data_IF_287688265117
#
_entry.id   IF_287688265117
#
_cell.length_a   1.000
_cell.length_b   1.000
_cell.length_c   1.000
_cell.angle_alpha   90.00
_cell.angle_beta   90.00
_cell.angle_gamma   90.00
#
_symmetry.space_group_name_H-M   'P 1'
#
loop_
_entity.id
_entity.type
_entity.pdbx_description
1 polymer ?
#
# COMPACT_ATOMS: atom_id res chain seq x y z
N UNK A 1 35.96 25.10 -3.25
CA UNK A 1 35.46 24.21 -2.36
C UNK A 1 34.73 25.76 -0.94
N UNK A 2 33.53 25.75 -1.82
CA UNK A 2 32.57 26.51 -0.34
C UNK A 2 32.11 25.51 0.45
N UNK A 3 32.18 26.28 1.42
CA UNK A 3 31.80 25.61 2.75
C UNK A 3 29.78 25.77 2.91
N UNK A 4 29.82 24.46 2.71
CA UNK A 4 28.65 24.00 3.12
C UNK A 4 27.85 24.01 5.17
N UNK A 5 28.04 25.18 4.96
CA UNK A 5 27.66 25.72 6.40
C UNK A 5 26.65 25.33 6.41
N UNK A 6 25.84 24.55 7.17
CA UNK A 6 24.29 24.70 7.94
C UNK A 6 23.70 26.00 8.21
N UNK A 7 22.76 26.79 7.41
CA UNK A 7 22.15 27.76 8.33
C UNK A 7 21.46 27.81 8.95
N UNK A 8 21.52 28.69 10.22
CA UNK A 8 20.92 28.78 11.26
C UNK A 8 19.58 28.43 10.92
N UNK A 9 18.30 27.98 12.07
CA UNK A 9 16.90 27.80 11.22
C UNK A 9 16.63 26.98 10.43
N UNK A 10 17.95 26.07 9.40
CA UNK A 10 17.57 25.02 8.48
C UNK A 10 16.72 23.87 9.04
N UNK A 11 16.88 23.01 9.96
CA UNK A 11 16.74 22.17 10.48
C UNK A 11 14.98 22.73 10.90
N UNK A 12 14.52 23.45 11.23
CA UNK A 12 13.21 23.70 11.79
C UNK A 12 12.79 24.05 10.85
N UNK A 13 13.12 25.01 9.49
CA UNK A 13 12.88 24.94 8.51
C UNK A 13 12.20 23.95 7.55
N UNK A 14 13.25 23.14 7.53
CA UNK A 14 13.04 21.67 6.81
C UNK A 14 11.63 21.37 7.79
N UNK A 15 11.76 20.70 9.07
CA UNK A 15 11.13 20.25 9.75
C UNK A 15 9.55 20.70 9.89
N UNK A 16 9.13 22.19 9.60
CA UNK A 16 7.80 22.55 9.07
C UNK A 16 7.33 22.38 8.24
N UNK A 17 8.48 22.60 7.51
CA UNK A 17 8.08 21.83 5.20
C UNK A 17 7.55 20.39 5.84
N UNK A 18 7.87 19.67 6.49
CA UNK A 18 7.64 18.46 6.50
C UNK A 18 6.42 18.31 7.06
N UNK A 19 5.93 18.79 7.97
CA UNK A 19 5.10 19.25 8.81
C UNK A 19 3.99 19.66 7.60
N UNK A 20 3.99 20.80 6.62
CA UNK A 20 2.89 20.97 6.34
C UNK A 20 2.53 20.20 4.82
N UNK A 21 2.79 18.97 4.97
CA UNK A 21 2.39 18.21 3.53
C UNK A 21 1.00 17.87 3.89
N UNK A 22 0.90 18.30 2.46
CA UNK A 22 -0.90 17.57 2.68
C UNK A 22 -0.86 16.11 2.55
N UNK A 23 -1.90 15.74 3.25
CA UNK A 23 -2.49 14.38 3.85
C UNK A 23 -3.07 14.07 2.17
N UNK A 24 -3.01 13.08 0.97
CA UNK A 24 -3.66 12.71 0.10
C UNK A 24 -4.90 11.69 0.58
N UNK A 25 -6.26 11.67 0.29
CA UNK A 25 -7.06 11.01 0.44
C UNK A 25 -7.97 10.69 -0.96
N UNK A 26 -8.84 9.68 -1.35
CA UNK A 26 -8.88 9.23 -2.42
C UNK A 26 -10.13 8.19 -1.93
N UNK A 27 -10.37 7.67 -3.16
CA UNK A 27 -11.70 6.28 -3.06
C UNK A 27 -11.25 5.60 -2.00
N UNK A 28 -11.48 4.42 -1.86
CA UNK A 28 -11.02 3.23 -1.51
C UNK A 28 -10.05 2.82 -2.57
N UNK A 29 -10.30 2.46 -3.41
CA UNK A 29 -9.47 1.63 -4.58
C UNK A 29 -8.40 2.44 -4.80
N UNK A 30 -8.88 3.59 -4.83
CA UNK A 30 -7.33 4.69 -4.98
C UNK A 30 -6.35 4.62 -3.53
N UNK A 31 -7.17 3.65 -2.27
CA UNK A 31 -6.22 3.88 -1.20
C UNK A 31 -5.70 2.38 -1.66
N UNK A 32 -6.37 1.35 -2.01
CA UNK A 32 -5.91 0.04 -2.44
C UNK A 32 -5.05 -0.19 -3.54
N UNK A 33 -4.99 0.83 -4.72
CA UNK A 33 -3.58 0.47 -5.62
C UNK A 33 -2.66 1.32 -4.98
N UNK A 34 -2.69 2.41 -4.37
CA UNK A 34 -1.40 3.08 -3.73
C UNK A 34 -0.95 1.62 -2.80
N UNK A 35 -1.70 0.97 -2.00
CA UNK A 35 -0.98 -0.50 -1.18
C UNK A 35 -0.22 -1.22 -2.22
N UNK A 36 -0.86 -1.46 -3.38
CA UNK A 36 -0.21 -2.17 -4.62
C UNK A 36 0.97 -1.84 -4.91
N UNK A 37 0.77 -0.35 -5.09
CA UNK A 37 2.26 0.62 -5.76
C UNK A 37 3.11 -0.04 -4.47
N UNK A 38 2.96 0.55 -2.89
CA UNK A 38 3.83 0.28 -2.07
C UNK A 38 4.34 -1.26 -1.89
N UNK A 39 3.34 -2.20 -2.58
CA UNK A 39 4.14 -3.64 -2.42
C UNK A 39 5.39 -3.80 -3.49
N UNK A 40 5.18 -3.30 -4.54
CA UNK A 40 5.83 -3.26 -5.76
C UNK A 40 6.92 -2.66 -5.58
N UNK A 41 6.82 -1.49 -5.23
CA UNK A 41 7.67 -0.18 -5.68
C UNK A 41 8.90 0.21 -4.84
N UNK A 42 8.11 -0.11 -3.34
CA UNK A 42 8.41 0.44 -2.20
C UNK A 42 9.16 -1.17 -1.23
N UNK A 43 9.27 -2.37 -1.06
CA UNK A 43 9.57 -2.80 -0.43
C UNK A 43 8.57 -3.36 0.26
N UNK A 44 7.31 -3.22 0.46
CA UNK A 44 6.37 -3.19 1.54
C UNK A 44 5.53 -4.10 1.06
N UNK A 45 6.04 -5.54 0.70
CA UNK A 45 5.76 -6.67 0.96
C UNK A 45 4.96 -7.57 2.53
N UNK A 46 6.05 -7.10 3.00
CA UNK A 46 5.83 -7.62 4.35
C UNK A 46 5.09 -6.50 5.65
N UNK A 47 4.69 -5.36 4.83
CA UNK A 47 4.41 -4.86 5.68
C UNK A 47 2.92 -4.50 6.37
N UNK A 48 2.36 -3.99 7.78
CA UNK A 48 1.14 -3.91 7.97
C UNK A 48 0.62 -2.88 7.33
N UNK A 49 -0.53 -2.76 6.68
CA UNK A 49 -1.25 -1.40 6.02
C UNK A 49 -2.39 -1.00 7.12
N UNK A 50 -2.89 0.28 6.67
CA UNK A 50 -3.54 0.42 7.72
C UNK A 50 -4.69 1.20 6.41
N UNK A 51 -6.28 1.44 6.28
CA UNK A 51 -7.17 2.01 5.91
C UNK A 51 -7.42 2.83 6.56
N UNK A 52 -7.59 4.39 6.23
CA UNK A 52 -7.88 5.10 6.95
C UNK A 52 -9.22 5.78 6.41
N UNK A 53 -10.11 6.38 6.97
CA UNK A 53 -11.45 7.02 6.58
C UNK A 53 -11.37 8.53 7.44
N UNK A 54 -11.51 9.48 6.25
CA UNK A 54 -11.32 11.16 7.22
C UNK A 54 -12.67 11.59 7.14
N UNK A 55 -12.94 11.93 8.25
CA UNK A 55 -14.22 13.43 8.34
C UNK A 55 -13.37 14.38 8.34
N UNK A 56 -13.97 15.27 7.35
CA UNK A 56 -13.67 16.91 7.07
C UNK A 56 -14.35 17.54 8.35
N UNK A 57 -13.63 18.82 8.62
CA UNK A 57 -14.58 19.71 9.43
C UNK A 57 -15.10 20.46 8.82
N UNK A 58 -16.48 20.89 8.90
CA UNK A 58 -17.91 21.52 9.09
C UNK A 58 -17.14 23.02 8.21
N UNK A 59 -16.14 23.58 8.91
CA UNK A 59 -15.75 24.77 8.51
C UNK A 59 -13.81 24.63 7.72
N UNK A 60 -14.33 23.91 7.04
CA UNK A 60 -13.03 23.21 6.18
C UNK A 60 -13.51 24.33 4.63
N UNK A 61 -12.01 25.01 4.28
CA UNK A 61 -12.03 25.84 3.32
C UNK A 61 -11.35 25.16 1.50
N UNK A 62 -12.51 24.66 1.22
CA UNK A 62 -12.05 23.73 -0.37
C UNK A 62 -11.62 25.00 -1.29
N UNK A 63 -10.55 24.55 -2.20
CA UNK A 63 -10.27 25.48 -3.41
C UNK A 63 -11.67 25.46 -4.59
N UNK A 64 -12.05 26.00 -4.96
CA UNK A 64 -13.26 26.29 -6.28
C UNK A 64 -12.58 25.46 -7.28
N UNK A 65 -13.27 24.28 -7.95
CA UNK A 65 -12.79 23.51 -8.86
C UNK A 65 -12.44 22.36 -8.62
N UNK A 66 -11.80 21.90 -9.88
CA UNK A 66 -11.49 20.47 -9.55
C UNK A 66 -9.61 20.72 -10.39
N UNK A 67 -8.74 20.86 -9.64
CA UNK A 67 -6.97 20.65 -10.48
C UNK A 67 -6.63 19.72 -11.00
N UNK A 68 -5.23 20.36 -11.30
CA UNK A 68 -4.36 18.96 -11.74
C UNK A 68 -3.86 18.39 -10.10
N UNK A 69 -3.39 17.18 -10.18
CA UNK A 69 -2.62 16.90 -9.11
C UNK A 69 -1.51 17.93 -8.98
N UNK A 70 -1.40 18.56 -7.56
CA UNK A 70 -0.46 19.37 -7.20
C UNK A 70 0.90 18.26 -6.49
N UNK A 71 1.52 17.05 -7.01
CA UNK A 71 2.56 16.68 -6.20
C UNK A 71 3.81 17.11 -6.82
N UNK A 72 4.55 17.03 -6.34
CA UNK A 72 6.32 17.81 -6.79
C UNK A 72 6.64 16.27 -7.58
N UNK A 73 7.96 16.03 -7.61
CA UNK A 73 8.40 14.75 -8.38
C UNK A 73 8.73 13.53 -7.74
N UNK A 74 8.51 13.68 -6.02
CA UNK A 74 7.94 12.54 -4.84
C UNK A 74 7.19 12.43 -4.52
N UNK A 75 6.17 12.94 -5.07
CA UNK A 75 4.75 12.98 -4.62
C UNK A 75 4.12 13.82 -3.29
N UNK A 76 5.14 14.72 -3.20
CA UNK A 76 4.51 15.66 -1.85
C UNK A 76 3.56 16.53 -2.14
N UNK A 77 2.94 17.15 -2.22
CA UNK A 77 1.59 18.24 -2.19
C UNK A 77 2.18 19.40 -0.87
N UNK A 78 2.02 20.31 -0.91
CA UNK A 78 1.73 21.42 0.07
C UNK A 78 0.76 22.69 -0.85
N UNK A 79 -0.12 22.23 0.29
CA UNK A 79 -1.66 23.36 -0.03
C UNK A 79 -1.11 25.25 -0.21
N UNK A 80 -0.41 25.74 0.60
CA UNK A 80 0.29 26.81 -0.02
C UNK A 80 0.87 27.10 -0.90
N UNK A 81 1.43 26.19 -1.72
CA UNK A 81 2.15 26.18 -3.10
C UNK A 81 1.12 26.76 -4.37
N UNK A 82 -0.27 25.85 -3.69
CA UNK A 82 -0.95 25.96 -5.24
C UNK A 82 -2.23 26.73 -4.87
N UNK A 83 -2.85 27.08 -3.59
CA UNK A 83 -4.22 27.51 -3.39
C UNK A 83 -4.04 29.47 -2.08
N UNK A 84 -5.21 29.51 -2.42
CA UNK A 84 -5.23 30.42 -2.00
C UNK A 84 -4.89 30.78 -0.17
N UNK A 85 -4.21 31.98 -0.11
CA UNK A 85 -4.54 31.39 1.85
C UNK A 85 -5.69 31.37 2.83
N UNK A 86 -6.18 30.41 3.42
CA UNK A 86 -6.84 29.75 4.72
C UNK A 86 -7.65 28.91 3.94
N UNK A 87 -7.13 28.18 2.83
CA UNK A 87 -7.44 26.81 2.04
C UNK A 87 -7.00 26.11 2.73
N UNK A 88 -7.66 25.02 3.15
CA UNK A 88 -7.50 23.96 3.70
C UNK A 88 -7.36 22.32 3.09
N UNK A 89 -8.41 22.44 2.02
CA UNK A 89 -8.62 20.93 1.09
C UNK A 89 -8.29 21.71 -0.57
N UNK A 90 -7.74 20.83 -1.02
CA UNK A 90 -7.44 20.41 -2.87
C UNK A 90 -8.08 19.55 -3.19
N UNK A 91 -9.35 19.90 -4.56
CA UNK A 91 -9.69 18.68 -5.25
C UNK A 91 -8.83 18.88 -6.69
N UNK A 92 -8.26 17.53 -6.49
CA UNK A 92 -7.48 17.32 -8.00
C UNK A 92 -8.08 15.58 -8.75
N UNK A 93 -7.54 16.16 -10.04
CA UNK A 93 -7.93 14.43 -10.71
C UNK A 93 -6.71 13.66 -10.35
N UNK A 94 -6.70 12.69 -9.58
CA UNK A 94 -5.64 11.44 -9.65
C UNK A 94 -5.12 11.02 -11.24
N UNK A 95 -3.68 11.23 -11.01
CA UNK A 95 -3.37 9.89 -12.39
C UNK A 95 -2.85 9.27 -12.07
N UNK A 96 -2.25 8.65 -10.38
CA UNK A 96 -1.28 7.84 -10.01
C UNK A 96 -1.76 6.30 -9.51
N UNK A 97 -2.99 6.65 -9.21
CA UNK A 97 -3.99 5.93 -8.01
C UNK A 97 -5.60 6.07 -8.36
N UNK A 98 -6.13 5.08 -9.17
CA UNK A 98 -7.64 4.96 -9.27
C UNK A 98 -7.64 6.22 -10.56
N UNK A 99 -6.95 6.12 -11.59
CA UNK A 99 -6.69 7.44 -12.19
C UNK A 99 -8.16 8.26 -12.92
N UNK A 100 -7.99 9.07 -13.42
CA UNK A 100 -9.32 10.24 -13.63
C UNK A 100 -10.14 10.38 -12.83
N UNK A 101 -10.46 9.95 -11.07
CA UNK A 101 -10.90 10.57 -10.33
C UNK A 101 -10.64 11.32 -9.45
N UNK A 102 -11.72 12.04 -8.99
CA UNK A 102 -11.47 13.03 -8.02
C UNK A 102 -10.95 12.57 -6.50
N UNK A 103 -9.82 12.94 -6.10
CA UNK A 103 -9.03 13.20 -4.69
C UNK A 103 -8.92 14.23 -3.81
N UNK A 104 -8.67 14.43 -2.55
CA UNK A 104 -8.42 15.38 -1.98
C UNK A 104 -6.69 15.37 -1.47
N UNK A 105 -6.52 16.66 -1.56
CA UNK A 105 -4.80 17.07 -0.78
C UNK A 105 -5.40 17.98 0.42
N UNK A 106 -5.28 17.23 1.76
CA UNK A 106 -5.63 17.52 2.79
C UNK A 106 -4.62 18.60 3.98
N UNK A 107 -4.59 19.73 4.66
CA UNK A 107 -4.49 19.93 5.46
C UNK A 107 -4.36 19.33 6.78
N UNK A 108 -3.47 18.95 7.46
CA UNK A 108 -3.71 18.26 9.01
C UNK A 108 -5.32 18.85 9.73
N UNK A 109 -5.26 20.11 9.71
CA UNK A 109 -6.53 20.94 10.58
C UNK A 109 -7.91 20.74 9.20
N UNK A 110 -7.66 20.07 8.34
CA UNK A 110 -9.29 20.32 8.10
C UNK A 110 -9.88 19.19 8.42
N UNK A 111 -9.01 18.18 9.04
CA UNK A 111 -9.63 16.95 9.58
C UNK A 111 -10.11 17.27 10.98
N UNK A 112 -11.72 16.36 10.87
CA UNK A 112 -12.05 16.36 12.11
C UNK A 112 -11.81 15.60 12.92
N UNK A 113 -11.98 14.05 12.46
CA UNK A 113 -11.79 13.10 12.99
C UNK A 113 -11.37 11.58 11.97
N UNK A 114 -11.18 10.89 12.73
CA UNK A 114 -10.48 9.67 11.78
C UNK A 114 -10.98 8.40 12.17
N UNK A 115 -11.57 7.11 11.36
CA UNK A 115 -11.88 5.85 11.55
C UNK A 115 -10.20 5.06 10.98
N UNK A 116 -9.54 3.83 11.72
CA UNK A 116 -8.54 3.69 11.33
C UNK A 116 -8.28 1.88 11.29
N UNK A 117 -8.45 1.00 10.30
CA UNK A 117 -8.50 -0.40 10.51
C UNK A 117 -7.29 -0.92 9.79
N UNK A 118 -6.50 -2.34 10.37
CA UNK A 118 -5.60 -2.76 9.69
C UNK A 118 -6.03 -3.68 8.40
N UNK A 119 -5.42 -3.31 7.47
CA UNK A 119 -5.42 -4.09 6.30
C UNK A 119 -4.07 -5.55 5.77
N UNK A 120 -4.45 -6.61 5.42
CA UNK A 120 -5.57 -6.99 5.07
C UNK A 120 -6.45 -7.00 6.71
N UNK A 121 -7.99 -7.43 6.49
CA UNK A 121 -8.40 -8.30 7.40
C UNK A 121 -8.07 -9.41 7.87
N UNK A 122 -7.61 -10.18 9.48
CA UNK A 122 -7.77 -11.37 9.70
C UNK A 122 -8.74 -12.28 8.96
N UNK A 123 -7.94 -13.32 8.51
CA UNK A 123 -8.91 -14.20 8.16
C UNK A 123 -7.92 -15.44 8.54
N UNK A 124 -9.48 -16.20 8.86
CA UNK A 124 -9.35 -17.48 9.69
C UNK A 124 -8.41 -19.06 8.89
N UNK A 125 -7.57 -19.35 9.74
CA UNK A 125 -6.60 -19.91 9.36
C UNK A 125 -7.23 -21.47 8.81
N UNK A 126 -8.78 -22.14 9.24
CA UNK A 126 -8.94 -23.13 8.85
C UNK A 126 -9.76 -22.53 7.43
N UNK A 127 -9.67 -21.60 6.86
CA UNK A 127 -10.27 -21.42 5.57
C UNK A 127 -10.01 -22.44 4.48
N UNK A 128 -10.14 -23.24 3.67
CA UNK A 128 -10.14 -24.57 2.80
C UNK A 128 -8.61 -23.84 2.26
N UNK A 129 -8.95 -22.84 1.43
CA UNK A 129 -7.85 -22.14 0.55
C UNK A 129 -7.02 -21.89 1.08
N UNK A 130 -6.78 -21.46 2.22
CA UNK A 130 -5.21 -21.19 3.09
C UNK A 130 -4.78 -22.98 3.79
N UNK A 131 -5.99 -23.82 3.88
CA UNK A 131 -5.64 -25.08 4.67
C UNK A 131 -4.42 -25.65 3.15
N UNK A 132 -5.12 -25.68 2.08
CA UNK A 132 -5.01 -26.03 0.61
C UNK A 132 -3.41 -25.65 -0.34
N UNK A 133 -3.42 -24.07 0.38
CA UNK A 133 -2.09 -23.43 -0.07
C UNK A 133 -1.00 -23.48 1.11
N UNK A 134 -0.74 -23.67 2.29
CA UNK A 134 -0.10 -24.35 3.24
C UNK A 134 -0.33 -25.55 2.94
N UNK A 135 -0.62 -26.22 2.63
CA UNK A 135 -0.33 -28.19 2.50
C UNK A 135 0.90 -27.67 1.02
N UNK A 136 0.76 -27.16 0.15
CA UNK A 136 1.52 -27.13 -1.16
C UNK A 136 2.77 -26.52 -1.06
N UNK A 137 2.82 -25.44 -0.22
CA UNK A 137 4.07 -24.45 0.15
C UNK A 137 5.04 -25.42 1.47
N UNK A 138 4.04 -26.63 2.59
CA UNK A 138 5.04 -27.21 2.87
C UNK A 138 5.48 -28.40 2.38
N UNK A 139 4.84 -29.29 1.45
CA UNK A 139 5.42 -29.77 0.31
C UNK A 139 6.22 -29.37 -0.30
N UNK A 140 6.64 -27.58 -0.87
CA UNK A 140 7.94 -27.52 -1.69
C UNK A 140 8.70 -27.23 -0.82
N UNK A 141 8.93 -27.17 0.66
CA UNK A 141 10.04 -26.65 1.44
C UNK A 141 10.41 -27.96 1.75
N UNK A 142 9.96 -28.69 1.20
CA UNK A 142 10.59 -30.59 1.77
C UNK A 142 11.28 -30.63 0.55
N UNK A 143 11.22 -30.31 -0.69
CA UNK A 143 11.68 -30.39 -2.21
C UNK A 143 13.19 -29.94 -1.97
N UNK A 144 14.27 -30.36 -2.92
CA UNK A 144 15.21 -29.67 -3.10
C UNK A 144 15.09 -28.94 -4.13
N UNK A 145 15.97 -27.68 -3.80
CA UNK A 145 15.90 -26.12 -4.89
C UNK A 145 16.10 -26.82 -6.16
N UNK A 146 14.85 -26.36 -6.97
CA UNK A 146 14.90 -26.17 -8.41
C UNK A 146 15.66 -25.67 -9.27
N UNK A 147 16.83 -25.76 -10.41
CA UNK A 147 17.24 -24.98 -11.34
C UNK A 147 16.98 -24.25 -12.01
N UNK A 148 17.57 -23.17 -12.08
CA UNK A 148 16.75 -21.93 -12.83
C UNK A 148 17.32 -22.06 -14.23
N UNK A 149 16.21 -21.89 -14.82
CA UNK A 149 16.35 -21.96 -16.61
C UNK A 149 17.51 -20.61 -16.84
N UNK A 150 18.73 -21.07 -17.35
CA UNK A 150 19.65 -20.65 -17.39
C UNK A 150 20.48 -20.05 -19.19
N UNK A 151 20.78 -18.37 -18.99
CA UNK A 151 20.85 -18.15 -20.20
C UNK A 151 22.74 -18.79 -20.17
N UNK A 152 23.19 -19.12 -21.78
CA UNK A 152 24.25 -20.14 -21.99
C UNK A 152 25.04 -18.93 -22.08
N UNK A 153 25.65 -18.81 -20.57
CA UNK A 153 27.23 -18.75 -20.39
C UNK A 153 27.97 -18.63 -18.84
N UNK A 154 28.60 -19.56 -18.66
CA UNK A 154 29.94 -19.37 -17.78
C UNK A 154 29.69 -18.89 -16.45
N UNK A 155 28.40 -18.94 -15.91
CA UNK A 155 27.96 -18.80 -14.08
C UNK A 155 27.65 -19.85 -13.48
N UNK A 156 28.07 -20.30 -12.23
CA UNK A 156 27.27 -21.11 -11.81
C UNK A 156 25.72 -21.77 -12.01
N UNK A 157 24.74 -22.63 -11.55
CA UNK A 157 23.55 -22.53 -11.90
C UNK A 157 23.03 -21.97 -10.45
N UNK A 158 22.29 -21.13 -11.07
CA UNK A 158 21.63 -20.67 -10.12
C UNK A 158 20.11 -21.21 -9.64
N UNK A 159 19.91 -21.79 -8.53
CA UNK A 159 19.30 -22.72 -7.90
C UNK A 159 17.92 -21.62 -6.53
N UNK A 160 17.22 -21.86 -7.31
CA UNK A 160 16.00 -21.11 -6.57
C UNK A 160 15.31 -22.09 -5.56
N UNK A 161 14.91 -22.07 -4.30
CA UNK A 161 14.67 -23.30 -3.38
C UNK A 161 13.05 -23.53 -4.07
N UNK A 162 12.88 -24.57 -3.89
CA UNK A 162 11.17 -24.90 -4.67
C UNK A 162 9.82 -24.25 -3.38
N UNK A 163 10.17 -23.67 -2.17
CA UNK A 163 9.51 -22.65 -1.19
C UNK A 163 8.72 -21.45 -2.37
N UNK A 164 9.60 -21.04 -3.07
CA UNK A 164 9.83 -20.02 -3.17
C UNK A 164 9.32 -19.67 -4.40
N UNK A 165 9.51 -20.80 -5.29
CA UNK A 165 8.92 -21.29 -6.73
C UNK A 165 7.05 -21.18 -6.96
N UNK A 166 6.80 -22.30 -5.66
CA UNK A 166 5.40 -22.30 -5.14
C UNK A 166 5.01 -21.72 -4.64
N UNK A 167 5.61 -20.40 -3.79
CA UNK A 167 4.90 -19.05 -3.43
C UNK A 167 4.85 -18.21 -4.71
N UNK A 168 5.55 -17.71 -5.45
CA UNK A 168 5.09 -17.42 -6.49
C UNK A 168 4.20 -17.71 -7.73
N UNK A 169 4.00 -19.13 -7.85
CA UNK A 169 3.18 -19.46 -8.64
C UNK A 169 1.79 -19.51 -7.36
N UNK A 170 1.72 -19.60 -6.51
CA UNK A 170 0.10 -19.13 -5.60
C UNK A 170 -0.14 -17.69 -6.17
N UNK A 171 0.49 -16.75 -5.54
CA UNK A 171 0.35 -15.53 -5.95
C UNK A 171 0.13 -15.20 -7.67
N UNK A 172 0.79 -16.04 -8.60
CA UNK A 172 0.14 -15.98 -9.92
C UNK A 172 -1.26 -16.44 -9.97
N UNK A 173 -1.70 -17.32 -9.55
CA UNK A 173 -3.02 -18.13 -9.60
C UNK A 173 -3.96 -17.27 -8.64
N UNK A 174 -3.40 -16.90 -7.46
CA UNK A 174 -4.68 -15.95 -6.81
C UNK A 174 -4.88 -14.95 -7.61
N UNK A 175 -3.84 -13.80 -8.56
CA UNK A 175 -3.49 -12.77 -8.92
C UNK A 175 -4.29 -12.50 -10.14
N UNK A 176 -4.67 -14.27 -10.85
CA UNK A 176 -5.35 -14.28 -12.18
C UNK A 176 -6.38 -13.52 -12.43
N UNK A 177 -7.03 -13.33 -11.18
CA UNK A 177 -8.59 -12.97 -10.73
C UNK A 177 -8.65 -11.08 -10.27
N UNK A 178 -7.57 -10.53 -10.28
CA UNK A 178 -7.32 -9.06 -10.38
C UNK A 178 -7.24 -8.83 -11.65
N UNK A 179 -7.07 -6.83 -12.06
CA UNK A 179 -7.80 -6.14 -12.74
C UNK A 179 -6.06 -6.25 -13.15
N UNK A 180 -5.89 -6.09 -14.58
CA UNK A 180 -4.22 -6.57 -14.91
C UNK A 180 -3.39 -5.01 -14.45
N UNK A 181 -3.89 -4.27 -14.14
CA UNK A 181 -2.99 -3.49 -13.65
C UNK A 181 -2.50 -3.20 -12.06
N UNK A 182 -3.28 -4.58 -11.22
CA UNK A 182 -3.18 -4.78 -9.72
C UNK A 182 -2.14 -6.18 -9.63
N UNK A 183 -2.77 -6.96 -10.84
CA UNK A 183 -1.76 -8.34 -11.06
C UNK A 183 -0.80 -8.46 -11.23
N UNK A 184 0.22 -7.25 -12.04
CA UNK A 184 1.18 -6.76 -12.15
C UNK A 184 1.94 -6.32 -11.13
N UNK A 185 1.23 -5.94 -9.73
CA UNK A 185 1.96 -5.63 -8.68
C UNK A 185 1.72 -6.30 -7.81
N UNK A 186 1.26 -7.47 -7.76
CA UNK A 186 0.87 -7.93 -6.43
C UNK A 186 2.79 -8.80 -6.81
N UNK A 187 3.04 -8.44 -5.71
CA UNK A 187 5.07 -9.19 -5.84
C UNK A 187 4.87 -9.58 -4.05
N UNK A 188 4.40 -10.36 -3.71
CA UNK A 188 4.67 -10.86 -2.01
C UNK A 188 5.31 -11.86 -2.29
N UNK A 189 6.64 -11.64 -1.63
CA UNK A 189 7.39 -12.44 -1.49
C UNK A 189 6.78 -13.50 0.13
N UNK A 190 7.46 -14.62 -0.39
CA UNK A 190 8.03 -15.23 1.26
C UNK A 190 9.39 -15.88 1.63
N UNK A 191 9.29 -15.64 2.94
CA UNK A 191 10.40 -15.69 3.59
C UNK A 191 10.37 -17.26 3.72
N UNK A 192 11.68 -17.78 4.18
CA UNK A 192 11.42 -19.14 4.14
C UNK A 192 11.57 -19.17 6.38
N UNK A 193 12.51 -17.87 7.08
CA UNK A 193 12.66 -18.00 7.98
C UNK A 193 11.08 -17.72 8.88
N UNK A 194 10.14 -16.88 8.25
CA UNK A 194 8.95 -16.64 8.72
C UNK A 194 8.83 -17.66 8.57
N UNK A 195 8.15 -18.63 7.17
CA UNK A 195 7.54 -19.98 6.94
C UNK A 195 7.31 -20.99 8.05
N UNK A 196 8.58 -20.94 8.44
CA UNK A 196 8.90 -22.13 9.76
C UNK A 196 8.22 -21.76 10.92
N UNK A 197 8.13 -20.60 11.12
CA UNK A 197 7.57 -20.28 12.74
C UNK A 197 5.93 -20.10 12.09
N UNK A 198 5.56 -19.80 10.82
CA UNK A 198 3.93 -19.28 10.66
C UNK A 198 3.63 -19.82 9.26
N UNK A 199 3.59 -21.46 9.01
CA UNK A 199 3.34 -21.62 7.72
C UNK A 199 2.10 -21.40 7.43
N UNK A 200 0.92 -20.91 7.96
CA UNK A 200 -0.06 -20.31 7.05
C UNK A 200 -0.20 -18.46 7.22
N UNK A 201 0.71 -17.71 7.50
CA UNK A 201 0.88 -16.74 7.24
C UNK A 201 1.10 -16.00 6.12
N UNK A 202 1.93 -16.72 4.87
CA UNK A 202 1.95 -16.13 3.61
C UNK A 202 0.68 -16.32 2.87
N UNK A 203 -0.06 -17.73 2.83
CA UNK A 203 -1.08 -17.80 2.77
C UNK A 203 -2.28 -16.72 2.87
N UNK A 204 -2.68 -17.00 4.48
CA UNK A 204 -3.42 -15.90 4.50
C UNK A 204 -3.45 -14.78 4.19
N UNK A 205 -1.97 -13.97 4.02
CA UNK A 205 -1.34 -12.29 3.80
C UNK A 205 -2.27 -12.48 2.35
N UNK A 206 -1.68 -13.41 1.86
CA UNK A 206 -1.85 -13.36 -0.17
C UNK A 206 -3.70 -13.21 -0.46
N UNK A 207 -4.44 -13.98 0.35
CA UNK A 207 -5.81 -14.30 0.20
C UNK A 207 -6.39 -12.92 0.79
N UNK A 208 -5.84 -12.66 1.70
CA UNK A 208 -6.04 -10.61 2.45
C UNK A 208 -6.34 -10.08 1.14
N UNK A 209 -5.27 -10.07 0.98
CA UNK A 209 -4.98 -8.62 -0.48
C UNK A 209 -5.51 -8.76 -1.46
N UNK A 210 -5.69 -9.90 -1.68
CA UNK A 210 -6.72 -10.57 -2.84
C UNK A 210 -8.13 -9.92 -2.72
N UNK A 211 -8.73 -10.36 -1.44
CA UNK A 211 -10.14 -9.91 -1.34
C UNK A 211 -10.50 -8.43 -0.77
N UNK A 212 -9.06 -7.54 -0.65
CA UNK A 212 -9.56 -6.46 -0.60
C UNK A 212 -10.29 -5.25 -2.10
N UNK A 213 -9.87 -6.44 -2.85
CA UNK A 213 -10.36 -5.80 -4.28
C UNK A 213 -11.60 -6.45 -4.86
N UNK A 214 -11.55 -8.10 -4.52
CA UNK A 214 -12.60 -8.92 -5.22
C UNK A 214 -13.68 -8.78 -4.44
N UNK A 215 -13.50 -8.67 -2.72
CA UNK A 215 -14.45 -8.72 -1.98
C UNK A 215 -14.13 -7.22 -1.12
N UNK A 216 -14.45 -5.82 -1.24
CA UNK A 216 -14.56 -5.14 -0.31
C UNK A 216 -15.36 -5.34 0.93
N UNK A 217 -16.29 -5.59 0.79
CA UNK A 217 -18.13 -5.21 1.82
C UNK A 217 -17.41 -5.57 2.76
N UNK A 218 -16.81 -6.91 3.60
CA UNK A 218 -16.48 -6.93 5.17
C UNK A 218 -15.51 -6.22 5.86
N UNK A 219 -14.49 -5.66 4.68
CA UNK A 219 -13.59 -4.43 4.98
C UNK A 219 -14.24 -3.13 5.29
N UNK A 220 -15.52 -3.10 4.31
CA UNK A 220 -15.62 -1.64 4.98
C UNK A 220 -16.96 -1.48 6.30
N UNK A 221 -17.75 -2.74 6.23
CA UNK A 221 -18.04 -3.08 7.46
C UNK A 221 -17.42 -2.70 8.61
N UNK A 222 -16.34 -3.45 8.75
CA UNK A 222 -15.60 -3.21 9.89
C UNK A 222 -15.01 -1.58 10.01
N UNK A 223 -14.89 -1.10 8.82
CA UNK A 223 -14.56 0.31 8.80
C UNK A 223 -15.88 0.87 9.63
N UNK A 224 -17.16 0.89 8.78
CA UNK A 224 -18.22 1.44 9.41
C UNK A 224 -18.45 1.47 10.90
N UNK A 225 -17.79 0.14 11.34
CA UNK A 225 -18.36 -0.49 13.09
C UNK A 225 -17.36 0.09 13.73
N UNK A 226 -16.04 1.11 13.21
CA UNK A 226 -14.83 1.75 14.16
C UNK A 226 -15.41 3.13 14.38
N UNK A 227 -15.07 3.64 15.75
CA UNK A 227 -15.24 4.80 16.42
C UNK A 227 -14.90 5.65 15.75
N UNK A 228 -15.16 6.87 15.71
CA UNK A 228 -14.55 7.91 15.40
C UNK A 228 -13.46 8.30 16.35
N UNK A 229 -12.45 8.92 15.52
CA UNK A 229 -11.57 9.56 16.59
C UNK A 229 -11.24 11.02 16.18
N UNK A 230 -11.75 12.20 17.48
CA UNK A 230 -11.32 13.17 16.90
C UNK A 230 -9.73 13.60 16.67
N UNK A 231 -9.80 14.41 15.64
CA UNK A 231 -7.84 14.76 15.47
C UNK A 231 -7.93 16.28 16.11
#
# INVERSE_FOLDING_TARGET
>A
MESMGSRPGAVERWAARQKSKALHVGTYEAAIENMFRRIDDEDGSADQFFLHRVRLRQDCMIEPGVHPEPTDFVGNAYLAEVCEPGVNVLRYVNVHEDASRISLALDINAIDAVQSIPIPLHIARDEAWIIDATKRLNHANLRPPEPMASRPQRFRPRTIPALISEGRQLVTEVGAELPVNLRDRLDLEIDAESFTSDPHAFAARLLGIVRLVLDPEPVLAVLDAQDWRTV
#
